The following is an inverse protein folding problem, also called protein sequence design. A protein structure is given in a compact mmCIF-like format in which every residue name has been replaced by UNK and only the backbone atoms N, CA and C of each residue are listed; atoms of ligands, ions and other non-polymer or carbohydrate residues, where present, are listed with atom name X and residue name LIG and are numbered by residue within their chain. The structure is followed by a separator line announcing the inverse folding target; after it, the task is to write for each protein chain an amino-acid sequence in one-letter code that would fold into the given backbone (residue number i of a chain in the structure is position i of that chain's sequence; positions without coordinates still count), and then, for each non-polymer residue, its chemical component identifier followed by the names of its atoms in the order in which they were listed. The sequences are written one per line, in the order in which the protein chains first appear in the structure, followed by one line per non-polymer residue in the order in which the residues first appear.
data_IF_790430076518
#
_entry.id   IF_790430076518
#
_cell.length_a   1.000
_cell.length_b   1.000
_cell.length_c   1.000
_cell.angle_alpha   90.00
_cell.angle_beta   90.00
_cell.angle_gamma   90.00
#
_symmetry.space_group_name_H-M   'P 1'
#
loop_
_entity.id
_entity.type
_entity.pdbx_description
1 polymer ?
#
# COMPACT_ATOMS: atom_id res chain seq x y z
N UNK A 1 0.12 -12.32 9.89
CA UNK A 1 1.30 -11.55 8.90
C UNK A 1 1.80 -10.58 9.43
N UNK A 2 0.91 -9.60 9.36
CA UNK A 2 1.45 -7.86 9.31
C UNK A 2 2.61 -7.35 10.64
N UNK A 3 2.08 -8.37 11.73
CA UNK A 3 3.42 -8.35 12.96
C UNK A 3 4.95 -8.51 12.57
N UNK A 4 5.03 -9.60 11.96
CA UNK A 4 5.96 -10.07 11.87
C UNK A 4 6.80 -9.39 10.57
N UNK A 5 6.26 -9.53 9.70
CA UNK A 5 6.83 -8.70 8.15
C UNK A 5 6.75 -7.01 8.68
N UNK A 6 6.01 -6.54 9.99
CA UNK A 6 6.69 -5.11 10.14
C UNK A 6 7.58 -5.06 10.78
N UNK A 7 8.08 -5.98 12.11
CA UNK A 7 9.38 -6.01 12.29
C UNK A 7 10.40 -6.49 11.49
N UNK A 8 9.74 -7.67 10.47
CA UNK A 8 11.69 -7.35 9.40
C UNK A 8 11.65 -6.45 8.42
N UNK A 9 10.39 -5.91 7.66
CA UNK A 9 10.83 -4.33 7.62
C UNK A 9 11.21 -3.37 7.84
N UNK A 10 10.76 -3.18 9.04
CA UNK A 10 11.31 -2.38 10.31
C UNK A 10 12.76 -2.51 10.19
N UNK A 11 13.60 -3.47 10.94
CA UNK A 11 14.80 -4.08 11.09
C UNK A 11 15.45 -3.96 9.85
N UNK A 12 14.91 -4.35 8.42
CA UNK A 12 15.90 -4.40 7.22
C UNK A 12 16.17 -2.56 7.09
N UNK A 13 14.88 -1.81 7.01
CA UNK A 13 15.01 0.01 6.74
C UNK A 13 15.99 0.33 7.65
N UNK A 14 15.80 -0.03 9.17
CA UNK A 14 16.56 0.80 10.10
C UNK A 14 18.04 0.15 9.75
N UNK A 15 18.47 -0.89 9.19
CA UNK A 15 19.70 -0.71 9.13
C UNK A 15 20.32 -0.35 7.78
N UNK A 16 18.89 -0.18 6.90
CA UNK A 16 19.87 0.40 5.84
C UNK A 16 19.68 2.00 5.11
N UNK A 17 19.12 2.60 6.09
CA UNK A 17 18.59 4.06 6.58
C UNK A 17 18.54 4.56 7.79
N UNK A 18 19.40 4.66 8.53
CA UNK A 18 20.06 4.86 9.45
C UNK A 18 18.90 6.29 9.92
N UNK A 19 19.22 7.22 8.82
CA UNK A 19 19.05 8.84 8.90
C UNK A 19 17.35 9.25 8.82
N UNK A 20 16.97 8.19 8.21
CA UNK A 20 15.73 8.43 7.63
C UNK A 20 14.64 7.45 8.64
N UNK A 21 14.98 7.38 9.85
CA UNK A 21 13.95 6.16 10.31
C UNK A 21 13.39 7.29 11.32
N UNK A 22 11.78 6.23 11.39
CA UNK A 22 10.84 7.65 11.95
C UNK A 22 10.64 9.07 11.86
N UNK A 23 11.43 9.43 10.36
CA UNK A 23 11.32 10.89 9.74
C UNK A 23 9.85 11.42 10.09
N UNK A 24 8.78 11.04 9.39
CA UNK A 24 7.65 11.47 9.75
C UNK A 24 6.75 11.89 11.27
N UNK A 25 7.03 10.89 11.94
CA UNK A 25 6.90 10.64 13.32
C UNK A 25 7.61 11.63 14.17
N UNK A 26 8.70 11.68 13.75
CA UNK A 26 10.20 13.02 14.69
C UNK A 26 10.18 14.47 13.67
N UNK A 27 9.83 14.70 12.84
CA UNK A 27 10.43 15.79 12.23
C UNK A 27 9.50 16.72 11.55
N UNK A 28 8.06 15.69 11.38
CA UNK A 28 7.00 15.99 10.20
C UNK A 28 5.77 15.45 11.34
N UNK A 29 5.80 15.81 12.59
CA UNK A 29 4.29 14.95 13.53
C UNK A 29 2.74 15.23 12.70
N UNK A 30 2.97 16.55 12.88
CA UNK A 30 1.59 16.90 12.17
C UNK A 30 1.29 16.31 11.14
N UNK A 31 2.22 16.75 9.54
CA UNK A 31 1.84 15.64 8.88
C UNK A 31 1.51 14.21 8.79
N UNK A 32 1.76 13.83 9.86
CA UNK A 32 2.01 12.26 10.21
C UNK A 32 0.69 12.02 10.97
N UNK A 33 0.11 12.92 11.77
CA UNK A 33 -0.65 12.53 11.96
C UNK A 33 -2.23 12.62 11.06
N UNK A 34 -1.68 13.40 10.17
CA UNK A 34 -3.15 13.72 8.97
C UNK A 34 -2.93 12.65 8.45
N UNK A 35 -1.98 12.60 8.07
CA UNK A 35 -1.37 10.69 7.13
C UNK A 35 -2.24 9.92 8.03
N UNK A 36 -2.50 9.65 9.17
CA UNK A 36 -3.00 8.78 10.17
C UNK A 36 -4.61 8.42 9.66
N UNK A 37 -4.98 9.87 9.68
CA UNK A 37 -6.60 9.73 9.01
C UNK A 37 -7.31 10.15 7.80
N UNK A 38 -6.00 10.62 6.90
CA UNK A 38 -6.19 10.93 5.60
C UNK A 38 -6.27 9.72 4.61
N UNK A 39 -5.17 8.45 4.88
CA UNK A 39 -4.86 8.04 4.19
C UNK A 39 -5.38 6.85 3.79
N UNK A 40 -5.94 6.32 4.56
CA UNK A 40 -7.15 5.19 4.48
C UNK A 40 -8.14 5.77 4.59
N UNK A 41 -8.59 7.05 4.10
CA UNK A 41 -10.09 7.08 3.60
C UNK A 41 -9.69 8.07 2.23
N UNK A 42 -8.99 8.83 1.94
CA UNK A 42 -8.50 9.56 0.49
C UNK A 42 -7.66 8.69 -0.39
N UNK A 43 -6.95 8.05 0.28
CA UNK A 43 -6.11 6.86 -0.15
C UNK A 43 -6.39 5.55 -1.20
N UNK A 44 -6.52 4.80 0.29
CA UNK A 44 -6.73 3.22 0.38
C UNK A 44 -8.09 2.65 -0.01
N UNK A 45 -8.98 3.51 0.81
CA UNK A 45 -10.60 3.11 0.25
C UNK A 45 -10.75 3.61 -1.45
N UNK A 46 -10.35 4.50 -2.01
CA UNK A 46 -10.84 4.53 -3.79
C UNK A 46 -9.66 3.64 -4.39
N UNK A 47 -8.56 3.60 -3.68
CA UNK A 47 -7.36 1.99 -4.59
C UNK A 47 -8.45 0.85 -4.00
N UNK A 48 -8.22 0.49 -3.18
CA UNK A 48 -8.97 -1.34 -3.07
C UNK A 48 -10.45 -1.38 -4.24
N UNK A 49 -11.55 0.40 -3.51
CA UNK A 49 -12.62 0.29 -4.62
C UNK A 49 -12.45 -0.22 -5.92
N UNK A 50 -11.33 0.44 -6.40
CA UNK A 50 -10.95 0.32 -7.84
C UNK A 50 -10.20 -1.29 -8.52
N UNK A 51 -9.34 -1.29 -7.76
CA UNK A 51 -8.53 -2.22 -8.41
C UNK A 51 -8.62 -3.73 -8.09
N UNK A 52 -9.93 -3.72 -6.48
CA UNK A 52 -10.17 -5.15 -5.92
C UNK A 52 -11.41 -5.34 -6.55
N UNK A 53 -12.42 -4.65 -5.49
CA UNK A 53 -14.08 -4.69 -5.37
C UNK A 53 -14.23 -4.65 -6.81
N UNK A 54 -14.57 -3.62 -7.61
CA UNK A 54 -14.60 -3.42 -8.79
C UNK A 54 -14.09 -4.27 -10.15
N UNK A 55 -12.54 -4.55 -9.95
CA UNK A 55 -11.99 -4.81 -10.99
C UNK A 55 -12.33 -6.93 -10.64
N UNK A 56 -12.41 -7.00 -9.32
CA UNK A 56 -12.90 -8.78 -9.52
C UNK A 56 -14.43 -8.77 -9.89
N UNK A 57 -15.04 -8.00 -9.32
CA UNK A 57 -16.26 -8.39 -10.04
C UNK A 57 -16.70 -8.40 -11.17
N UNK A 58 -16.27 -6.92 -12.12
CA UNK A 58 -16.49 -6.79 -13.25
C UNK A 58 -15.47 -7.77 -14.21
N UNK A 59 -14.39 -8.43 -14.24
CA UNK A 59 -14.11 -9.09 -15.24
C UNK A 59 -14.06 -10.70 -14.28
N UNK A 60 -14.87 -11.10 -13.26
CA UNK A 60 -14.88 -13.00 -13.36
C UNK A 60 -15.53 -13.23 -14.29
N UNK A 61 -16.45 -12.54 -15.10
CA UNK A 61 -16.79 -13.23 -16.37
C UNK A 61 -15.59 -14.00 -16.97
N UNK A 62 -14.57 -13.03 -17.57
CA UNK A 62 -13.61 -12.60 -18.56
C UNK A 62 -12.77 -13.91 -18.39
N UNK A 63 -12.25 -13.38 -16.87
CA UNK A 63 -11.12 -13.79 -15.94
C UNK A 63 -11.66 -14.88 -15.09
N UNK A 64 -11.97 -16.03 -15.25
CA UNK A 64 -12.74 -17.16 -13.85
C UNK A 64 -11.85 -17.49 -12.60
N UNK A 65 -10.65 -17.66 -13.42
CA UNK A 65 -9.45 -18.01 -12.40
C UNK A 65 -9.07 -16.55 -11.95
N UNK A 66 -9.07 -16.87 -10.03
CA UNK A 66 -8.82 -16.22 -8.98
C UNK A 66 -7.33 -15.63 -9.16
N UNK A 67 -6.35 -16.83 -9.01
CA UNK A 67 -4.89 -16.54 -9.74
C UNK A 67 -4.35 -15.57 -10.71
N UNK A 68 -5.25 -15.72 -11.57
CA UNK A 68 -5.36 -14.66 -12.89
C UNK A 68 -5.43 -13.24 -12.68
N UNK A 69 -6.70 -13.32 -11.77
CA UNK A 69 -7.16 -11.94 -11.44
C UNK A 69 -6.13 -11.04 -10.66
N UNK A 70 -5.33 -11.95 -9.17
CA UNK A 70 -4.51 -11.56 -8.54
C UNK A 70 -3.34 -10.79 -8.70
N UNK A 71 -2.81 -11.83 -9.98
CA UNK A 71 -1.73 -11.32 -10.43
C UNK A 71 -2.04 -9.70 -11.30
N UNK A 72 -3.24 -10.07 -12.26
CA UNK A 72 -3.67 -8.80 -12.79
C UNK A 72 -4.11 -7.79 -12.22
N UNK A 73 -4.71 -7.94 -11.09
CA UNK A 73 -5.39 -7.01 -10.18
C UNK A 73 -3.50 -6.21 -9.68
N UNK A 74 -3.06 -6.71 -9.27
CA UNK A 74 -1.80 -6.45 -8.40
C UNK A 74 -0.49 -5.90 -9.50
N UNK A 75 -0.55 -6.36 -11.15
CA UNK A 75 0.20 -5.63 -12.13
C UNK A 75 -0.67 -4.07 -12.22
N UNK A 76 -1.81 -4.17 -12.50
CA UNK A 76 -2.47 -2.72 -12.77
C UNK A 76 -2.36 -2.05 -11.82
N UNK A 77 -2.47 -1.94 -10.51
CA UNK A 77 -1.88 -1.60 -9.37
C UNK A 77 -0.61 -1.16 -9.44
N UNK A 78 0.34 -1.37 -9.55
CA UNK A 78 1.68 -1.18 -9.80
C UNK A 78 2.00 -0.16 -10.99
N UNK A 79 1.11 -0.68 -11.92
CA UNK A 79 1.02 0.37 -13.30
C UNK A 79 0.69 1.74 -12.87
N UNK A 80 -0.11 1.83 -11.92
CA UNK A 80 -0.70 3.40 -11.45
C UNK A 80 -0.02 3.99 -10.84
N UNK A 81 1.22 3.41 -10.08
CA UNK A 81 2.12 3.73 -9.42
C UNK A 81 3.54 4.34 -10.28
N UNK A 82 3.40 4.47 -11.34
CA UNK A 82 4.61 4.69 -12.19
C UNK A 82 4.40 6.39 -12.18
N UNK A 83 2.73 6.99 -11.66
CA UNK A 83 2.98 8.59 -11.58
C UNK A 83 4.33 8.97 -10.86
N UNK A 84 4.73 7.97 -10.11
CA UNK A 84 5.36 8.69 -8.94
C UNK A 84 7.37 8.58 -9.23
N UNK A 85 7.07 8.17 -10.91
CA UNK A 85 8.51 8.13 -10.91
C UNK A 85 9.49 7.78 -10.17
N UNK A 86 9.69 6.15 -9.69
CA UNK A 86 9.68 5.57 -9.17
C UNK A 86 9.95 4.69 -9.03
N UNK A 87 10.89 3.39 -9.71
CA UNK A 87 11.04 1.92 -9.91
C UNK A 87 10.69 1.19 -7.97
N UNK A 88 10.94 2.14 -6.99
CA UNK A 88 10.27 1.60 -5.55
C UNK A 88 9.15 1.58 -5.32
N UNK A 89 8.38 2.25 -5.72
CA UNK A 89 7.27 2.70 -5.77
C UNK A 89 6.18 1.55 -6.57
N UNK A 90 6.92 1.12 -7.88
CA UNK A 90 6.60 0.34 -8.90
C UNK A 90 6.59 -1.19 -8.30
N UNK A 91 7.84 -1.57 -7.92
CA UNK A 91 8.29 -2.80 -7.02
C UNK A 91 7.50 -2.62 -5.33
N UNK A 92 7.16 -1.72 -4.93
CA UNK A 92 6.35 -2.03 -3.87
C UNK A 92 4.83 -1.82 -3.59
N UNK A 93 4.53 -1.43 -4.74
CA UNK A 93 2.91 -1.48 -5.06
C UNK A 93 2.76 -2.91 -5.99
N UNK A 94 3.58 -3.18 -6.35
CA UNK A 94 3.49 -4.80 -7.03
C UNK A 94 3.05 -5.95 -5.66
N UNK A 95 3.95 -5.95 -5.22
CA UNK A 95 4.26 -7.03 -3.91
C UNK A 95 2.83 -6.73 -2.80
N UNK A 96 2.86 -5.34 -2.46
CA UNK A 96 1.66 -5.12 -1.87
C UNK A 96 0.45 -5.35 -2.31
N UNK A 97 0.28 -5.15 -3.59
CA UNK A 97 -1.09 -5.91 -4.51
C UNK A 97 -0.94 -6.71 -4.80
N UNK A 98 -0.55 -8.05 -4.74
CA UNK A 98 -0.16 -9.56 -4.87
C UNK A 98 -1.13 -9.43 -3.66
N UNK A 99 -0.24 -8.92 -2.25
CA UNK A 99 -1.27 -9.32 -0.95
C UNK A 99 -2.36 -8.78 -0.75
N UNK A 100 -2.96 -8.03 -1.15
CA UNK A 100 -4.16 -7.47 -0.79
C UNK A 100 -5.03 -7.50 -2.07
N UNK A 101 -4.72 -8.37 -3.45
CA UNK A 101 -5.72 -9.20 -4.11
C UNK A 101 -5.84 -10.61 -3.79
N UNK A 102 -4.70 -10.94 -2.79
CA UNK A 102 -5.15 -12.44 -2.35
C UNK A 102 -6.03 -12.25 -1.15
N UNK A 103 -5.94 -11.78 -0.41
CA UNK A 103 -6.60 -11.53 0.94
C UNK A 103 -8.14 -10.82 0.25
N UNK A 104 -8.41 -10.18 -0.85
CA UNK A 104 -9.60 -9.89 -0.93
C UNK A 104 -10.18 -11.44 -2.26
N UNK A 105 -9.11 -11.92 -2.99
CA UNK A 105 -9.64 -13.45 -3.46
C UNK A 105 -10.21 -14.22 -2.39
N UNK A 106 -9.76 -14.24 -1.21
CA UNK A 106 -10.11 -15.56 -0.10
C UNK A 106 -11.04 -14.40 0.50
N UNK A 107 -11.32 -13.29 1.33
CA UNK A 107 -12.39 -12.99 2.15
C UNK A 107 -13.68 -12.11 1.37
N UNK A 108 -13.44 -12.13 0.46
CA UNK A 108 -14.40 -11.30 -0.24
C UNK A 108 -14.87 -9.56 0.21
N UNK A 109 -13.89 -9.36 0.83
CA UNK A 109 -14.22 -8.28 2.01
C UNK A 109 -13.39 -7.23 1.56
N UNK A 110 -13.93 -5.86 1.37
CA UNK A 110 -13.24 -4.71 1.14
C UNK A 110 -12.95 -4.00 2.29
N UNK A 111 -13.27 -4.51 3.30
CA UNK A 111 -13.15 -3.22 4.52
C UNK A 111 -11.34 -4.41 5.19
N UNK A 112 -12.12 -5.67 4.63
CA UNK A 112 -10.56 -6.26 5.30
C UNK A 112 -9.27 -5.99 4.03
N UNK A 113 -9.42 -5.65 3.06
CA UNK A 113 -8.18 -5.36 2.19
C UNK A 113 -8.11 -3.56 2.84
N UNK A 114 -8.92 -2.99 2.74
CA UNK A 114 -8.94 -1.20 3.05
C UNK A 114 -8.05 -1.30 4.63
N UNK A 115 -8.66 -2.39 5.71
CA UNK A 115 -7.88 -2.64 6.48
C UNK A 115 -6.02 -2.77 6.55
N UNK A 116 -5.49 -3.77 5.65
CA UNK A 116 -4.98 -4.46 5.30
C UNK A 116 -3.92 -3.41 4.87
N UNK A 117 -3.92 -2.84 3.50
CA UNK A 117 -3.23 -1.81 2.76
C UNK A 117 -3.61 -0.83 3.98
N UNK A 118 -4.51 0.07 4.39
CA UNK A 118 -4.06 1.00 5.91
C UNK A 118 -2.87 0.94 6.41
N UNK A 119 -3.05 -0.22 7.19
CA UNK A 119 -1.78 -1.28 8.06
C UNK A 119 -0.30 -0.73 7.38
N UNK A 120 -0.53 -1.15 6.29
CA UNK A 120 0.97 -1.76 5.51
C UNK A 120 1.53 -0.02 5.16
N UNK A 121 0.39 0.66 4.12
CA UNK A 121 0.81 1.83 4.55
C UNK A 121 1.25 2.93 5.56
N UNK A 122 0.32 2.63 6.17
CA UNK A 122 0.76 3.54 7.52
C UNK A 122 1.88 2.96 8.07
N UNK A 123 2.23 2.08 8.27
CA UNK A 123 3.68 1.23 8.80
C UNK A 123 4.37 1.74 7.62
N UNK A 124 4.92 1.72 6.39
CA UNK A 124 5.66 2.48 5.74
C UNK A 124 6.14 3.68 5.92
N UNK A 125 4.83 4.91 5.52
CA UNK A 125 5.13 6.09 6.21
C UNK A 125 5.96 6.33 7.45
N UNK A 126 5.61 5.38 8.21
CA UNK A 126 6.03 5.91 9.79
C UNK A 126 7.10 5.59 9.79
N UNK A 127 7.53 4.18 9.41
CA UNK A 127 9.07 4.14 9.53
C UNK A 127 9.90 4.74 9.05
N UNK A 128 9.71 5.49 7.84
CA UNK A 128 10.08 6.64 6.90
C UNK A 128 10.73 6.38 5.81
N UNK A 129 10.44 5.12 4.82
CA UNK A 129 10.52 4.26 4.10
C UNK A 129 8.68 4.92 3.05
N UNK A 130 7.96 5.86 3.60
CA UNK A 130 7.22 6.49 2.53
C UNK A 130 7.23 7.74 1.50
N UNK A 131 8.86 7.97 1.92
CA UNK A 131 9.58 8.51 0.95
C UNK A 131 9.85 8.34 -0.79
N UNK A 132 9.17 7.26 -0.72
CA UNK A 132 9.57 6.48 -2.04
C UNK A 132 8.08 6.72 -2.71
N UNK A 133 6.80 6.50 -1.88
CA UNK A 133 5.56 6.29 -2.21
C UNK A 133 4.18 8.13 -2.29
N UNK A 134 6.07 8.79 -2.21
CA UNK A 134 5.33 10.13 -1.49
C UNK A 134 5.56 11.05 -3.12
N UNK A 135 5.16 12.09 -3.36
CA UNK A 135 4.75 12.94 -4.39
C UNK A 135 5.29 14.20 -3.89
N UNK A 136 5.84 14.40 -2.29
CA UNK A 136 5.87 15.63 -2.02
C UNK A 136 5.17 16.39 -1.63
N UNK A 137 3.90 15.96 -1.46
CA UNK A 137 3.36 17.45 0.26
C UNK A 137 3.25 17.20 0.98
N UNK A 138 3.51 18.57 0.84
CA UNK A 138 3.26 18.65 2.44
C UNK A 138 2.42 19.77 3.15
N UNK A 139 2.09 19.56 4.33
CA UNK A 139 0.65 20.69 4.91
C UNK A 139 1.20 21.49 5.59
N UNK A 140 2.35 21.70 5.72
CA UNK A 140 3.36 22.64 6.55
C UNK A 140 3.72 24.00 5.81
#
# INVERSE_FOLDING_TARGET
MFFIGALFSGMLYGLISQEGWFDFPINSTLDWLVLLIAYPILSVLPQELIFRSYFFHRYKRILPSKTVRVVLSASLFAFAHCVYDNWMAIVLSFLGGLLFSYTYAHSRSLAVCVLEHSLWGLWIFTIGAGKYLDAGVTFT
#
